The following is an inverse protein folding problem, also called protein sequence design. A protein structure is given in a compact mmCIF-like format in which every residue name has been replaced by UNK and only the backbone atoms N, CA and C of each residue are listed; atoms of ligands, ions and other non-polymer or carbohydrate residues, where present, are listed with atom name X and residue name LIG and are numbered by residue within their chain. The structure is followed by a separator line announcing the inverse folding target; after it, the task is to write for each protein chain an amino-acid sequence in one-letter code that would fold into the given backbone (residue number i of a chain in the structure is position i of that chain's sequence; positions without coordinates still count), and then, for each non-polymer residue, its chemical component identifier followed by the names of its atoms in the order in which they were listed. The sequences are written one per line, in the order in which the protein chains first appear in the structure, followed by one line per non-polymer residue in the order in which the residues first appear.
data_IF_291901094177
#
_entry.id   IF_291901094177
#
_cell.length_a   1.000
_cell.length_b   1.000
_cell.length_c   1.000
_cell.angle_alpha   90.00
_cell.angle_beta   90.00
_cell.angle_gamma   90.00
#
_symmetry.space_group_name_H-M   'P 1'
#
loop_
_entity.id
_entity.type
_entity.pdbx_description
1 polymer ?
#
# COMPACT_ATOMS: atom_id res chain seq x y z
N UNK A 1 4.59 -0.17 15.09
CA UNK A 1 4.69 1.24 13.72
C UNK A 1 3.27 0.83 12.55
N UNK A 2 2.76 -0.74 12.08
CA UNK A 2 1.96 -0.56 11.37
C UNK A 2 0.44 -0.49 11.90
N UNK A 3 0.04 -0.56 12.93
CA UNK A 3 -0.28 -0.28 13.54
C UNK A 3 -1.28 1.58 13.40
N UNK A 4 -0.13 2.07 13.75
CA UNK A 4 0.01 3.59 13.33
C UNK A 4 -0.45 4.44 12.13
N UNK A 5 0.23 3.28 11.37
CA UNK A 5 0.04 3.60 9.81
C UNK A 5 -1.55 3.66 9.28
N UNK A 6 -1.77 2.21 9.77
CA UNK A 6 -2.82 2.07 9.15
C UNK A 6 -4.21 3.16 9.86
N UNK A 7 -3.86 3.69 11.65
CA UNK A 7 -4.86 4.89 11.77
C UNK A 7 -4.51 5.97 11.24
N UNK A 8 -3.73 5.62 10.51
CA UNK A 8 -3.32 7.51 9.68
C UNK A 8 -3.90 7.20 8.36
N UNK A 9 -3.32 6.21 7.86
CA UNK A 9 -4.21 5.85 6.69
C UNK A 9 -5.85 5.85 7.02
N UNK A 10 -6.79 5.20 7.74
CA UNK A 10 -8.12 5.00 7.89
C UNK A 10 -8.86 6.81 7.82
N UNK A 11 -7.77 7.10 9.07
CA UNK A 11 -7.65 8.69 9.49
C UNK A 11 -8.46 9.91 8.32
N UNK A 12 -7.10 9.58 7.41
CA UNK A 12 -6.84 10.30 6.05
C UNK A 12 -8.05 10.02 5.16
N UNK A 13 -8.70 8.63 4.88
CA UNK A 13 -9.50 8.19 4.25
C UNK A 13 -11.06 8.92 4.64
N UNK A 14 -11.17 8.78 5.78
CA UNK A 14 -12.56 8.66 6.64
C UNK A 14 -12.82 10.20 6.07
N UNK A 15 -11.54 11.11 6.31
CA UNK A 15 -11.42 12.65 6.32
C UNK A 15 -11.67 13.14 4.63
N UNK A 16 -11.55 12.09 3.76
CA UNK A 16 -11.86 12.68 2.03
C UNK A 16 -9.89 12.66 1.89
N UNK A 17 -9.18 13.00 2.32
CA UNK A 17 -7.84 13.23 2.58
C UNK A 17 -7.04 12.08 1.75
N UNK A 18 -5.59 12.75 0.95
CA UNK A 18 -5.19 12.23 0.15
C UNK A 18 -4.08 11.51 1.21
N UNK A 19 -3.76 9.99 1.11
CA UNK A 19 -2.63 9.47 1.95
C UNK A 19 -1.44 8.96 1.48
N UNK A 20 0.37 9.31 1.75
CA UNK A 20 0.82 8.83 0.87
C UNK A 20 2.18 8.62 2.21
N UNK A 21 2.97 7.72 1.64
CA UNK A 21 4.05 7.52 2.83
C UNK A 21 5.54 7.40 2.37
N UNK A 22 6.37 7.70 2.84
CA UNK A 22 8.16 8.24 2.29
C UNK A 22 8.67 7.18 2.95
N UNK A 23 10.22 7.10 2.41
CA UNK A 23 10.63 6.34 3.26
C UNK A 23 11.33 5.32 2.62
N UNK A 24 12.41 4.16 3.30
CA UNK A 24 12.92 3.51 2.18
C UNK A 24 12.11 1.95 2.32
N UNK A 25 11.60 1.66 3.93
CA UNK A 25 10.70 0.70 4.11
C UNK A 25 9.95 -0.25 3.12
N UNK A 26 9.11 0.10 2.03
CA UNK A 26 8.38 -0.23 0.87
C UNK A 26 9.34 -0.61 0.01
N UNK A 27 10.50 -0.21 -0.12
CA UNK A 27 11.24 -0.28 -1.27
C UNK A 27 11.80 -1.38 -0.82
N UNK A 28 12.73 -1.71 0.41
CA UNK A 28 13.34 -2.76 1.18
C UNK A 28 12.23 -4.26 1.69
N UNK A 29 11.05 -3.95 2.26
CA UNK A 29 9.75 -4.46 2.33
C UNK A 29 8.51 -4.78 1.56
N UNK A 30 8.98 -5.86 0.63
CA UNK A 30 7.51 -6.04 -0.22
C UNK A 30 6.45 -6.11 0.21
N UNK A 31 6.36 -7.06 1.90
CA UNK A 31 5.35 -6.97 2.52
C UNK A 31 5.09 -5.68 3.04
N UNK A 32 5.78 -4.86 3.49
CA UNK A 32 5.44 -3.31 3.84
C UNK A 32 4.40 -2.78 2.52
N UNK A 33 4.92 -2.82 1.43
CA UNK A 33 4.02 -2.27 0.24
C UNK A 33 3.18 -2.99 0.17
N UNK A 34 3.08 -4.33 0.32
CA UNK A 34 1.56 -4.86 0.20
C UNK A 34 0.84 -4.43 1.57
N UNK A 35 1.11 -4.32 2.55
CA UNK A 35 0.57 -3.89 3.95
C UNK A 35 -0.22 -2.39 3.60
N UNK A 36 0.53 -1.77 2.45
CA UNK A 36 -0.16 -0.40 2.21
C UNK A 36 -1.40 -0.61 1.60
N UNK A 37 -0.97 -1.38 0.40
CA UNK A 37 -1.85 -1.14 -0.40
C UNK A 37 -3.42 -2.12 0.48
N UNK A 38 -3.52 -3.06 1.04
CA UNK A 38 -3.94 -3.46 1.79
C UNK A 38 -4.76 -2.63 2.46
N UNK A 39 -4.18 -2.06 3.20
CA UNK A 39 -5.08 -1.25 3.80
C UNK A 39 -5.62 0.33 3.10
N UNK A 40 -5.25 0.64 1.76
CA UNK A 40 -5.62 1.14 1.31
C UNK A 40 -5.21 2.88 1.25
N UNK A 41 -3.81 2.91 1.10
CA UNK A 41 -2.98 3.66 0.98
C UNK A 41 -3.02 4.32 -0.42
N UNK A 42 -2.93 5.48 -0.73
CA UNK A 42 -3.22 5.94 -2.56
C UNK A 42 -1.98 6.36 -3.06
N UNK A 43 -1.14 6.96 -2.12
CA UNK A 43 0.28 6.67 -2.36
C UNK A 43 1.50 6.08 -1.90
N UNK A 44 2.77 5.24 -2.01
CA UNK A 44 3.84 5.28 -1.76
C UNK A 44 5.21 5.67 -2.62
N UNK A 45 6.34 6.07 -2.04
CA UNK A 45 7.27 6.87 -2.79
C UNK A 45 8.68 5.57 -2.52
N UNK A 46 9.38 4.76 -3.52
CA UNK A 46 9.95 3.61 -3.89
C UNK A 46 11.63 4.26 -4.47
N UNK A 47 12.04 3.69 -3.72
CA UNK A 47 13.43 3.88 -5.12
C UNK A 47 13.49 3.31 -6.32
N UNK A 48 14.04 4.03 -7.30
CA UNK A 48 14.30 3.97 -8.21
C UNK A 48 14.72 2.21 -9.28
N UNK A 49 15.26 1.90 -8.48
CA UNK A 49 15.91 0.37 -8.41
C UNK A 49 14.64 -1.04 -8.33
N UNK A 50 14.07 -0.43 -7.11
CA UNK A 50 13.11 -0.99 -6.79
C UNK A 50 11.50 -0.91 -7.58
N UNK A 51 11.24 0.01 -7.94
CA UNK A 51 10.00 0.37 -8.72
C UNK A 51 9.04 -0.44 -9.24
N UNK A 52 10.36 -0.98 -10.26
CA UNK A 52 9.42 -2.37 -11.37
C UNK A 52 9.09 -3.51 -10.37
N UNK A 53 9.99 -3.86 -9.94
CA UNK A 53 9.40 -4.88 -8.56
C UNK A 53 8.86 -5.06 -7.65
N UNK A 54 8.46 -3.60 -6.91
CA UNK A 54 7.63 -3.28 -6.34
C UNK A 54 6.26 -3.15 -7.18
N UNK A 55 6.11 -2.24 -7.98
CA UNK A 55 5.11 -2.07 -9.01
C UNK A 55 4.15 -3.64 -9.43
N UNK A 56 4.77 -4.69 -9.80
CA UNK A 56 4.55 -5.49 -10.21
C UNK A 56 3.97 -6.34 -9.07
N UNK A 57 4.56 -6.55 -7.74
CA UNK A 57 4.22 -7.46 -6.24
C UNK A 57 2.59 -6.36 -6.11
N UNK A 58 2.56 -5.20 -6.12
CA UNK A 58 1.11 -4.22 -5.66
C UNK A 58 0.25 -5.10 -6.98
N UNK A 59 0.57 -4.60 -8.11
CA UNK A 59 -0.63 -4.98 -9.12
C UNK A 59 -0.99 -6.80 -8.74
N UNK A 60 -0.51 -7.43 -8.05
CA UNK A 60 -0.35 -8.95 -7.81
C UNK A 60 -1.54 -9.11 -6.94
N UNK A 61 -1.35 -8.08 -5.68
CA UNK A 61 -1.86 -7.75 -4.56
C UNK A 61 -2.97 -7.34 -4.77
N UNK A 62 -3.23 -6.53 -5.88
CA UNK A 62 -4.51 -5.44 -6.24
C UNK A 62 -5.70 -6.05 -6.72
N UNK A 63 -4.64 -7.10 -7.68
CA UNK A 63 -5.73 -8.39 -8.27
C UNK A 63 -6.29 -9.74 -7.04
N UNK A 64 -5.51 -9.76 -6.35
CA UNK A 64 -5.54 -11.00 -5.52
C UNK A 64 -7.13 -9.73 -4.66
N UNK A 65 -6.66 -8.95 -4.06
CA UNK A 65 -7.50 -7.97 -3.19
C UNK A 65 -9.27 -7.87 -4.23
N UNK A 66 -9.22 -7.96 -5.49
CA UNK A 66 -10.15 -7.39 -6.26
C UNK A 66 -11.08 -9.09 -6.62
N UNK A 67 -10.17 -10.49 -6.74
CA UNK A 67 -10.90 -11.48 -6.76
C UNK A 67 -11.45 -11.60 -5.39
N UNK A 68 -11.31 -11.58 -3.96
CA UNK A 68 -11.39 -11.66 -3.22
C UNK A 68 -12.87 -10.64 -2.76
N UNK A 69 -13.23 -9.61 -2.97
CA UNK A 69 -14.44 -8.44 -3.22
C UNK A 69 -15.38 -9.14 -3.82
N UNK A 70 -14.87 -9.47 -5.03
CA UNK A 70 -15.99 -10.06 -6.11
C UNK A 70 -16.67 -11.75 -5.65
N UNK A 71 -16.10 -12.29 -4.02
CA UNK A 71 -16.82 -13.44 -3.83
C UNK A 71 -18.40 -12.92 -3.30
N UNK A 72 -19.23 -13.73 -3.03
CA UNK A 72 -20.62 -13.97 -3.18
C UNK A 72 -21.02 -13.83 -1.56
#
# INVERSE_FOLDING_TARGET
VKEMIRLAVTGARRNQRHSGLCGQAPSDYPEMAEFLVEIGIDSMSLNPDTLLKTTRHVLEVEARLQSEQGKP
#
